data_IF_001954661589
#
_entry.id   IF_001954661589
#
_cell.length_a   1.000
_cell.length_b   1.000
_cell.length_c   1.000
_cell.angle_alpha   90.00
_cell.angle_beta   90.00
_cell.angle_gamma   90.00
#
_symmetry.space_group_name_H-M   'P 1'
#
loop_
_entity.id
_entity.type
_entity.pdbx_description
1 polymer ?
#
# COMPACT_ATOMS: atom_id res chain seq x y z
N UNK A 1 16.14 51.78 17.74
CA UNK A 1 15.33 51.06 18.17
C UNK A 1 14.47 49.44 17.56
N UNK A 2 15.47 48.67 18.00
CA UNK A 2 15.29 47.26 17.09
C UNK A 2 13.85 46.57 18.26
N UNK A 3 12.89 46.51 17.21
CA UNK A 3 11.76 45.88 18.06
C UNK A 3 11.83 44.39 19.00
N UNK A 4 11.30 43.89 19.70
CA UNK A 4 11.95 42.44 19.90
C UNK A 4 11.04 41.37 19.28
N UNK A 5 12.65 40.66 19.16
CA UNK A 5 12.28 39.48 18.13
C UNK A 5 11.43 38.58 18.82
N UNK A 6 10.37 38.49 17.94
CA UNK A 6 9.23 37.21 18.42
C UNK A 6 9.62 36.01 18.95
N UNK A 7 9.97 35.46 20.27
CA UNK A 7 10.32 34.42 20.99
C UNK A 7 9.73 33.37 20.34
N UNK A 8 9.51 32.47 19.82
CA UNK A 8 9.14 31.45 19.07
C UNK A 8 9.11 30.69 20.08
N UNK A 9 8.12 30.71 20.43
CA UNK A 9 7.37 29.28 21.71
C UNK A 9 7.63 27.77 21.26
N UNK A 10 8.84 27.43 21.38
CA UNK A 10 8.88 26.17 21.05
C UNK A 10 7.67 25.06 21.18
N UNK A 11 7.42 23.97 20.31
CA UNK A 11 6.34 23.83 20.24
C UNK A 11 6.13 22.20 21.14
N UNK A 12 5.14 22.40 22.05
CA UNK A 12 4.81 21.48 23.52
C UNK A 12 4.49 20.11 22.39
N UNK A 13 6.02 19.54 22.83
CA UNK A 13 6.74 18.05 22.30
C UNK A 13 5.50 17.15 23.59
N UNK A 14 4.89 16.00 22.81
CA UNK A 14 4.06 15.56 23.35
C UNK A 14 4.35 13.44 23.42
N UNK A 15 3.72 12.45 23.81
CA UNK A 15 3.97 11.02 23.03
C UNK A 15 2.91 10.65 22.52
N UNK A 16 2.91 9.98 21.04
CA UNK A 16 1.57 9.20 20.83
C UNK A 16 2.57 7.69 20.93
N UNK A 17 0.90 7.28 20.88
CA UNK A 17 1.73 5.40 19.89
C UNK A 17 0.84 5.37 19.04
N UNK A 18 1.34 4.47 18.46
CA UNK A 18 1.01 3.90 16.48
C UNK A 18 1.04 2.61 16.20
N UNK A 19 0.00 2.26 16.10
CA UNK A 19 -0.19 0.79 15.98
C UNK A 19 -0.74 0.22 15.00
N UNK A 20 0.13 -0.19 14.01
CA UNK A 20 -0.04 -0.75 12.45
C UNK A 20 -0.27 -2.28 12.18
N UNK A 21 -1.99 -2.58 11.73
CA UNK A 21 -2.23 -3.61 11.79
C UNK A 21 -2.46 -4.04 10.39
N UNK A 22 -2.45 -5.17 10.25
CA UNK A 22 -2.53 -6.02 8.53
C UNK A 22 -4.03 -7.16 9.36
N UNK A 23 -5.10 -7.17 7.82
CA UNK A 23 -5.22 -8.55 7.38
C UNK A 23 -5.13 -8.85 5.98
N UNK A 24 -4.73 -10.01 5.62
CA UNK A 24 -4.85 -10.85 4.97
C UNK A 24 -6.37 -11.18 4.29
N UNK A 25 -6.93 -10.72 3.27
CA UNK A 25 -8.42 -10.58 3.04
C UNK A 25 -8.26 -12.39 1.99
N UNK A 26 -7.32 -12.60 1.71
CA UNK A 26 -7.07 -13.97 0.34
C UNK A 26 -6.89 -13.15 -1.18
N UNK A 27 -7.45 -14.59 -1.65
CA UNK A 27 -7.93 -14.32 -3.46
C UNK A 27 -9.54 -14.21 -3.34
N UNK A 28 -9.92 -13.64 -4.24
CA UNK A 28 -11.33 -13.57 -4.37
C UNK A 28 -11.74 -12.61 -5.64
N UNK A 29 -12.83 -13.19 -6.40
CA UNK A 29 -13.42 -12.08 -7.40
C UNK A 29 -14.76 -11.26 -6.87
N UNK A 30 -15.24 -11.99 -5.53
CA UNK A 30 -16.20 -11.68 -5.44
C UNK A 30 -16.63 -10.69 -3.56
N UNK A 31 -15.49 -9.90 -3.19
CA UNK A 31 -14.87 -9.38 -2.35
C UNK A 31 -16.47 -8.33 -2.31
N UNK A 32 -17.16 -8.22 -1.24
CA UNK A 32 -17.84 -7.23 -0.87
C UNK A 32 -17.27 -6.35 -0.30
N UNK A 33 -16.37 -6.04 0.45
CA UNK A 33 -15.50 -4.93 1.39
C UNK A 33 -16.18 -4.45 2.89
N UNK A 34 -16.62 -5.86 3.24
CA UNK A 34 -17.84 -5.56 4.43
C UNK A 34 -17.42 -7.33 5.48
N UNK A 35 -16.60 -7.97 4.88
CA UNK A 35 -16.22 -9.27 5.11
C UNK A 35 -15.36 -9.18 6.70
N UNK A 36 -16.30 -9.73 7.25
CA UNK A 36 -15.66 -9.77 9.16
C UNK A 36 -15.14 -10.69 9.91
N UNK A 37 -14.90 -11.65 9.00
CA UNK A 37 -13.93 -12.52 9.13
C UNK A 37 -12.79 -12.73 8.51
N UNK A 38 -11.73 -11.85 9.69
CA UNK A 38 -10.26 -11.63 9.41
C UNK A 38 -9.55 -11.10 11.05
N UNK A 39 -8.49 -12.13 10.72
CA UNK A 39 -7.26 -11.60 11.93
C UNK A 39 -6.68 -10.41 11.48
N UNK A 40 -6.47 -9.40 12.18
CA UNK A 40 -5.87 -8.50 12.62
C UNK A 40 -4.29 -8.51 13.26
N UNK A 41 -3.27 -8.92 12.02
CA UNK A 41 -1.82 -9.10 12.44
C UNK A 41 -0.83 -8.09 12.72
N UNK A 42 -0.58 -7.72 13.62
CA UNK A 42 0.63 -6.84 14.26
C UNK A 42 2.12 -6.76 12.66
N UNK A 43 1.95 -5.12 12.33
CA UNK A 43 2.54 -5.52 11.40
C UNK A 43 4.23 -4.81 11.66
N UNK A 44 5.08 -5.84 11.74
CA UNK A 44 6.67 -5.68 11.90
C UNK A 44 7.21 -4.39 11.44
N UNK A 45 8.05 -3.84 11.51
CA UNK A 45 9.27 -2.71 10.64
C UNK A 45 8.14 -1.89 9.65
N UNK A 46 7.03 -1.70 10.12
CA UNK A 46 6.32 -0.07 9.22
C UNK A 46 6.97 0.49 10.12
N UNK A 47 6.71 1.54 8.97
CA UNK A 47 7.58 2.81 8.95
C UNK A 47 6.30 3.89 8.94
N UNK A 48 6.70 4.88 10.30
CA UNK A 48 5.43 5.88 10.54
C UNK A 48 6.09 6.95 10.38
N UNK A 49 5.58 8.32 10.06
CA UNK A 49 6.20 9.23 9.92
C UNK A 49 4.93 10.37 10.71
N UNK A 50 4.99 11.26 11.29
CA UNK A 50 4.13 12.54 11.89
C UNK A 50 4.65 13.40 10.69
N UNK A 51 3.75 14.57 9.80
CA UNK A 51 4.23 15.60 9.55
C UNK A 51 3.38 16.54 9.60
N UNK A 52 4.06 18.24 9.29
CA UNK A 52 3.18 19.35 9.57
C UNK A 52 2.55 19.71 8.07
N UNK A 53 1.29 19.70 7.80
CA UNK A 53 0.32 19.35 6.54
C UNK A 53 0.30 19.65 5.04
N UNK A 54 1.53 19.66 4.56
CA UNK A 54 1.64 20.20 3.54
C UNK A 54 3.42 20.09 2.82
N UNK A 55 3.71 18.80 2.82
CA UNK A 55 4.61 18.34 1.64
C UNK A 55 4.61 16.75 1.95
N UNK A 56 4.41 16.16 0.79
CA UNK A 56 5.57 15.22 -0.23
C UNK A 56 4.71 15.73 -1.87
N UNK A 57 5.29 16.61 -1.88
CA UNK A 57 5.44 16.98 -3.46
C UNK A 57 6.81 17.08 -3.35
N UNK A 58 7.48 16.52 -4.50
CA UNK A 58 8.97 16.34 -4.99
C UNK A 58 10.09 15.63 -4.10
N UNK A 59 10.14 14.15 -4.40
CA UNK A 59 11.17 13.10 -4.59
C UNK A 59 11.53 12.37 -3.28
N UNK A 60 12.61 11.37 -3.37
CA UNK A 60 12.95 10.54 -2.11
C UNK A 60 12.87 10.77 -1.18
N UNK A 61 13.29 12.15 -0.59
CA UNK A 61 14.11 12.80 0.50
C UNK A 61 12.99 13.31 1.57
N UNK A 62 11.89 13.21 1.60
CA UNK A 62 11.00 13.44 2.28
C UNK A 62 11.24 12.97 3.97
N UNK A 63 11.90 11.54 3.88
CA UNK A 63 12.13 10.51 4.72
C UNK A 63 13.10 11.37 5.90
N UNK A 64 13.95 12.17 5.46
CA UNK A 64 14.89 12.85 5.72
C UNK A 64 14.56 14.49 6.22
N UNK A 65 13.43 14.62 6.11
CA UNK A 65 12.73 16.02 6.91
C UNK A 65 11.76 15.84 7.76
N UNK A 66 11.44 14.19 7.75
CA UNK A 66 10.45 13.87 9.12
C UNK A 66 11.62 13.68 10.19
N UNK A 67 10.70 15.14 10.84
CA UNK A 67 11.57 15.12 12.36
C UNK A 67 10.62 14.14 13.02
N UNK A 68 9.73 13.35 13.28
CA UNK A 68 9.26 12.56 14.08
C UNK A 68 9.08 11.57 13.40
N UNK A 69 9.87 10.00 13.38
CA UNK A 69 9.65 9.08 12.86
C UNK A 69 9.84 7.64 13.34
N UNK A 70 9.35 6.50 12.98
CA UNK A 70 9.73 5.23 13.67
C UNK A 70 9.20 4.03 13.04
N UNK A 71 10.05 2.90 13.19
CA UNK A 71 9.59 1.97 13.16
C UNK A 71 8.97 1.07 14.06
N UNK A 72 7.95 0.48 13.73
CA UNK A 72 6.87 -0.42 14.54
C UNK A 72 7.80 -1.78 15.22
N UNK A 73 7.29 -2.34 16.33
CA UNK A 73 8.08 -3.27 17.14
C UNK A 73 7.02 -4.65 16.51
N UNK A 74 7.54 -5.85 17.37
CA UNK A 74 6.75 -6.96 17.07
C UNK A 74 5.25 -7.01 17.29
N UNK A 75 4.77 -6.42 17.98
CA UNK A 75 3.58 -5.83 18.05
C UNK A 75 2.85 -4.90 17.32
N UNK A 76 3.43 -4.76 16.09
CA UNK A 76 3.06 -3.65 15.39
C UNK A 76 3.05 -2.28 15.81
N UNK A 77 3.57 -1.84 17.21
CA UNK A 77 3.20 -0.59 17.68
C UNK A 77 5.19 0.31 17.79
N UNK A 78 4.39 1.46 17.38
CA UNK A 78 5.97 2.56 17.66
C UNK A 78 4.88 3.60 18.43
N UNK A 79 6.04 4.12 19.67
CA UNK A 79 5.49 5.18 20.34
C UNK A 79 6.78 6.58 19.85
N UNK A 80 6.25 7.64 19.08
CA UNK A 80 6.79 8.54 18.82
C UNK A 80 6.62 10.02 19.72
N UNK A 81 7.47 11.01 19.19
CA UNK A 81 7.60 12.28 20.15
C UNK A 81 6.91 12.64 18.71
N UNK A 82 6.30 13.72 19.17
CA UNK A 82 5.42 14.67 18.07
C UNK A 82 4.74 15.89 18.67
N UNK A 83 5.05 17.02 17.83
CA UNK A 83 3.60 18.68 18.95
C UNK A 83 3.09 18.18 18.43
N UNK A 84 2.00 19.35 19.75
CA UNK A 84 1.04 19.26 19.51
C UNK A 84 0.07 19.54 18.62
N UNK A 85 -1.19 19.44 18.03
CA UNK A 85 -1.33 20.33 16.79
C UNK A 85 -2.22 19.04 15.81
N UNK A 86 -2.49 20.00 14.57
CA UNK A 86 -2.96 18.84 13.53
C UNK A 86 -2.13 18.52 12.72
N UNK A 87 -1.37 17.50 12.30
CA UNK A 87 -0.78 16.37 11.30
C UNK A 87 -1.06 15.85 10.28
N UNK A 88 -0.17 15.29 9.70
CA UNK A 88 -0.34 14.27 8.47
C UNK A 88 0.38 12.86 9.33
N UNK A 89 -0.10 11.85 9.86
CA UNK A 89 -0.03 10.59 9.71
C UNK A 89 0.56 9.84 8.83
N UNK A 90 1.84 9.44 8.39
CA UNK A 90 2.23 8.70 7.02
C UNK A 90 2.52 7.57 7.87
N UNK A 91 1.87 6.34 7.08
CA UNK A 91 2.51 5.23 7.37
C UNK A 91 2.89 4.01 6.15
N UNK A 92 3.79 3.78 5.61
CA UNK A 92 3.94 2.58 5.11
C UNK A 92 4.05 1.34 5.71
N UNK A 93 3.24 0.15 5.40
CA UNK A 93 3.32 -0.55 6.23
C UNK A 93 4.90 -1.98 5.56
N UNK A 94 5.05 -1.26 4.37
CA UNK A 94 5.75 -2.42 3.84
C UNK A 94 7.41 -1.45 3.28
N UNK A 95 8.16 -1.11 4.00
CA UNK A 95 8.72 -0.15 3.63
C UNK A 95 10.26 -0.36 2.97
N UNK A 96 10.24 -1.55 2.21
CA UNK A 96 11.04 -1.77 1.03
C UNK A 96 10.70 -0.84 -0.09
N UNK A 97 9.98 -0.76 -0.23
CA UNK A 97 9.99 0.90 -1.57
C UNK A 97 9.86 2.37 -0.78
N UNK A 98 10.94 3.66 -0.64
CA UNK A 98 10.42 4.04 -0.50
C UNK A 98 10.15 5.53 -1.63
N UNK A 99 9.06 5.16 -2.34
CA UNK A 99 8.75 5.49 -2.85
C UNK A 99 7.37 7.28 -2.34
N UNK A 100 6.74 7.57 -2.37
CA UNK A 100 5.74 8.56 -1.57
C UNK A 100 4.70 7.78 -1.92
N UNK A 101 4.15 7.26 -3.25
CA UNK A 101 3.21 6.51 -3.05
C UNK A 101 2.83 5.11 -2.74
N UNK A 102 3.99 5.04 -1.83
CA UNK A 102 4.16 3.30 -0.87
C UNK A 102 3.56 4.29 0.49
N UNK A 103 3.17 5.29 0.71
CA UNK A 103 2.64 5.60 2.40
C UNK A 103 1.10 6.04 2.00
N UNK A 104 0.45 5.64 2.93
CA UNK A 104 -1.03 5.60 3.22
C UNK A 104 -0.94 7.16 3.71
N UNK A 105 -1.62 7.78 3.90
CA UNK A 105 -1.79 9.52 4.54
C UNK A 105 -3.07 9.68 5.54
N UNK A 106 -3.18 9.69 6.76
CA UNK A 106 -4.51 10.01 7.28
C UNK A 106 -4.15 11.74 8.09
N UNK A 107 -5.42 12.09 8.41
CA UNK A 107 -5.02 13.51 9.47
C UNK A 107 -5.73 13.20 10.83
N UNK A 108 -4.52 13.32 11.97
CA UNK A 108 -4.82 13.35 13.09
C UNK A 108 -4.50 14.62 13.95
N UNK A 109 -5.42 14.78 15.28
CA UNK A 109 -4.86 15.87 15.98
C UNK A 109 -4.12 14.96 17.10
N UNK A 110 -3.33 15.77 17.55
CA UNK A 110 -2.45 15.59 18.51
C UNK A 110 -2.72 16.27 19.62
N UNK A 111 -3.03 15.72 21.16
CA UNK A 111 -2.94 16.54 22.36
C UNK A 111 -2.39 15.74 23.36
N UNK A 112 -2.28 14.26 23.24
CA UNK A 112 -1.02 13.97 23.72
C UNK A 112 -1.64 12.79 24.67
N UNK A 113 -1.00 11.82 24.88
CA UNK A 113 -1.28 10.15 25.35
C UNK A 113 -2.13 9.40 24.08
N UNK A 114 -2.41 9.77 23.10
CA UNK A 114 -3.21 9.21 21.88
C UNK A 114 -2.73 8.13 21.70
N UNK A 115 -3.48 6.94 21.15
CA UNK A 115 -3.04 5.45 20.70
C UNK A 115 -3.73 5.72 19.37
N UNK A 116 -2.90 5.93 17.89
CA UNK A 116 -4.21 5.84 16.95
C UNK A 116 -3.31 4.22 16.23
N UNK A 117 -4.71 3.29 15.77
CA UNK A 117 -4.49 2.31 15.29
C UNK A 117 -4.63 2.59 13.72
N UNK A 118 -3.98 1.87 13.00
CA UNK A 118 -3.97 1.83 11.54
C UNK A 118 -4.28 0.50 10.37
N UNK A 119 -5.32 0.24 10.38
CA UNK A 119 -6.00 -1.24 10.22
C UNK A 119 -5.27 -1.58 8.59
N UNK A 120 -4.97 -2.10 7.54
CA UNK A 120 -4.67 -1.96 6.47
C UNK A 120 -5.92 -3.67 6.31
N UNK A 121 -6.73 -3.49 5.15
CA UNK A 121 -6.90 -5.19 4.66
C UNK A 121 -6.49 -5.17 3.29
N UNK A 122 -5.80 -5.86 3.14
CA UNK A 122 -5.03 -6.69 1.68
C UNK A 122 -6.47 -7.50 1.00
N UNK A 123 -6.74 -6.52 -0.29
CA UNK A 123 -7.91 -8.19 -1.19
C UNK A 123 -6.58 -8.35 -2.39
N UNK A 124 -6.67 -9.72 -2.78
CA UNK A 124 -6.17 -10.37 -3.74
C UNK A 124 -7.42 -10.50 -5.17
N UNK A 125 -7.53 -9.52 -6.01
CA UNK A 125 -8.87 -9.18 -6.87
C UNK A 125 -8.26 -10.31 -7.64
N UNK A 126 -8.82 -11.18 -7.84
CA UNK A 126 -8.81 -12.37 -9.53
C UNK A 126 -9.37 -11.69 -10.77
N UNK A 127 -8.87 -11.77 -11.80
CA UNK A 127 -9.22 -11.25 -13.16
C UNK A 127 -11.09 -11.48 -13.53
N UNK A 128 -11.56 -10.68 -13.87
CA UNK A 128 -13.00 -10.82 -14.49
C UNK A 128 -12.63 -11.33 -15.76
N UNK A 129 -11.91 -10.66 -16.41
CA UNK A 129 -11.66 -10.70 -17.74
C UNK A 129 -10.36 -10.72 -18.47
N UNK A 130 -10.11 -11.52 -19.29
CA UNK A 130 -8.53 -11.59 -19.53
C UNK A 130 -8.13 -11.95 -21.23
N UNK A 131 -7.42 -10.60 -21.71
CA UNK A 131 -7.47 -10.89 -23.16
C UNK A 131 -6.15 -10.77 -23.15
N UNK A 132 -5.27 -11.20 -24.38
CA UNK A 132 -3.72 -11.31 -24.64
C UNK A 132 -3.58 -11.14 -26.27
N UNK A 133 -3.19 -10.16 -25.97
CA UNK A 133 -2.78 -9.89 -27.70
C UNK A 133 -1.39 -9.86 -27.44
N UNK A 134 -0.47 -10.64 -28.39
CA UNK A 134 0.68 -11.63 -28.52
C UNK A 134 0.87 -10.51 -30.04
N UNK A 135 2.24 -9.84 -29.86
CA UNK A 135 2.66 -9.29 -30.73
C UNK A 135 3.65 -9.69 -31.71
N UNK A 136 3.45 -10.71 -32.60
CA UNK A 136 4.21 -11.57 -33.41
C UNK A 136 5.68 -11.19 -34.34
N UNK A 137 6.27 -10.09 -34.10
CA UNK A 137 7.43 -9.43 -34.12
C UNK A 137 8.38 -9.25 -33.34
N UNK A 138 7.90 -9.51 -31.78
CA UNK A 138 8.92 -9.14 -30.85
C UNK A 138 8.55 -10.01 -29.60
N UNK A 139 9.20 -10.23 -28.79
CA UNK A 139 8.57 -11.11 -27.28
C UNK A 139 8.07 -10.00 -26.38
N UNK A 140 7.01 -9.36 -26.65
CA UNK A 140 6.18 -8.66 -26.27
C UNK A 140 4.60 -9.17 -26.38
N UNK A 141 3.77 -8.86 -24.87
CA UNK A 141 2.41 -9.92 -25.04
C UNK A 141 1.65 -8.39 -24.24
N UNK A 142 0.89 -7.67 -25.13
CA UNK A 142 -0.41 -6.81 -24.16
C UNK A 142 -1.15 -7.53 -23.84
N UNK A 143 -1.09 -7.39 -22.11
CA UNK A 143 -2.63 -7.99 -21.64
C UNK A 143 -3.08 -7.15 -20.98
N UNK A 144 -4.53 -7.24 -21.28
CA UNK A 144 -5.71 -6.45 -20.82
C UNK A 144 -6.38 -7.26 -19.40
N UNK A 145 -6.48 -6.35 -18.45
CA UNK A 145 -6.95 -7.34 -17.27
C UNK A 145 -8.07 -6.89 -16.48
N UNK A 146 -9.38 -7.26 -16.52
CA UNK A 146 -10.80 -6.39 -15.89
C UNK A 146 -10.91 -6.92 -14.74
N UNK A 147 -10.69 -6.29 -13.62
CA UNK A 147 -11.04 -6.26 -12.43
C UNK A 147 -12.27 -5.77 -11.68
N UNK A 148 -13.19 -6.38 -10.84
CA UNK A 148 -14.01 -5.53 -9.90
C UNK A 148 -13.71 -5.18 -8.36
N UNK A 149 -13.70 -3.77 -7.54
CA UNK A 149 -13.49 -3.36 -6.51
C UNK A 149 -14.60 -4.10 -6.22
N UNK A 150 -14.18 -4.73 -4.33
CA UNK A 150 -15.03 -4.62 -3.91
C UNK A 150 -16.20 -4.04 -3.41
N UNK A 151 -17.46 -3.76 -2.96
CA UNK A 151 -18.68 -2.62 -3.19
C UNK A 151 -18.37 -1.57 -2.53
N UNK A 152 -18.52 -2.33 -0.99
CA UNK A 152 -18.57 -1.15 0.10
C UNK A 152 -16.95 -0.25 0.43
N UNK A 153 -16.97 0.70 0.73
CA UNK A 153 -15.68 1.07 0.57
C UNK A 153 -15.17 2.17 -0.16
N UNK A 154 -13.72 2.16 0.56
CA UNK A 154 -12.54 3.03 -0.68
C UNK A 154 -11.33 2.14 -0.61
N UNK A 155 -10.94 2.04 -1.78
CA UNK A 155 -9.62 1.24 -2.09
C UNK A 155 -8.88 2.32 -2.56
N UNK A 156 -7.51 1.69 -2.04
CA UNK A 156 -6.34 2.20 -2.57
C UNK A 156 -5.66 0.82 -3.65
N UNK A 157 -5.11 0.87 -4.69
CA UNK A 157 -5.37 0.52 -6.12
C UNK A 157 -3.76 0.22 -6.57
N UNK A 158 -3.24 -0.91 -6.39
CA UNK A 158 -1.80 -1.63 -6.25
C UNK A 158 -1.24 -1.89 -7.80
N UNK A 159 -0.21 -2.36 -8.05
CA UNK A 159 0.43 -2.67 -9.75
C UNK A 159 -0.39 -4.57 -9.55
N UNK A 160 -0.85 -5.18 -10.54
CA UNK A 160 -1.18 -6.07 -11.11
C UNK A 160 -0.18 -7.19 -11.00
N UNK A 161 -0.11 -8.51 -10.71
CA UNK A 161 0.64 -9.81 -10.82
C UNK A 161 0.70 -10.70 -11.71
N UNK A 162 0.85 -10.65 -12.64
CA UNK A 162 0.00 -11.94 -13.64
C UNK A 162 0.94 -13.20 -13.75
N UNK A 163 0.44 -14.24 -13.99
CA UNK A 163 0.90 -15.40 -13.73
C UNK A 163 0.43 -16.24 -15.13
N UNK A 164 1.55 -16.68 -15.58
CA UNK A 164 1.64 -16.90 -17.17
C UNK A 164 2.60 -18.02 -17.33
N UNK A 165 1.77 -19.03 -18.55
CA UNK A 165 2.57 -19.68 -19.69
C UNK A 165 3.37 -19.33 -20.69
N UNK A 166 4.45 -19.69 -20.77
CA UNK A 166 5.33 -19.19 -21.82
C UNK A 166 4.61 -20.42 -23.15
N UNK A 167 5.07 -20.22 -24.27
CA UNK A 167 5.06 -21.29 -25.58
C UNK A 167 5.57 -22.10 -25.28
N UNK A 168 6.83 -22.32 -24.33
CA UNK A 168 7.74 -23.68 -23.89
C UNK A 168 7.13 -24.69 -23.00
N UNK A 169 5.84 -23.75 -22.15
CA UNK A 169 5.46 -24.03 -21.14
C UNK A 169 6.08 -23.84 -20.13
N UNK A 170 6.99 -22.64 -19.87
CA UNK A 170 7.48 -22.51 -18.63
C UNK A 170 6.20 -21.69 -17.56
N UNK A 171 6.44 -21.66 -16.62
CA UNK A 171 5.58 -20.59 -15.88
C UNK A 171 6.19 -19.87 -15.28
N UNK A 172 5.97 -18.14 -15.74
CA UNK A 172 6.24 -17.25 -15.13
C UNK A 172 5.20 -16.04 -14.52
N UNK A 173 5.93 -15.21 -13.30
CA UNK A 173 5.55 -14.49 -12.82
C UNK A 173 5.89 -12.68 -13.58
N UNK A 174 4.99 -12.39 -14.10
CA UNK A 174 5.41 -10.80 -14.55
C UNK A 174 4.75 -9.93 -13.28
N UNK A 175 5.71 -8.50 -12.80
CA UNK A 175 5.03 -7.75 -11.76
C UNK A 175 5.25 -6.38 -11.93
N UNK A 176 4.35 -5.56 -12.86
CA UNK A 176 4.60 -4.20 -13.00
C UNK A 176 5.14 -3.67 -12.63
N UNK A 177 5.49 -3.32 -11.58
CA UNK A 177 6.29 -2.41 -10.41
C UNK A 177 7.56 -2.75 -10.15
N UNK A 178 8.12 -3.77 -10.83
CA UNK A 178 8.99 -4.59 -11.10
C UNK A 178 9.98 -4.32 -12.25
N UNK A 179 8.85 -4.30 -12.94
CA UNK A 179 9.11 -4.27 -14.96
C UNK A 179 9.56 -5.85 -15.53
N UNK A 180 9.65 -6.92 -15.00
CA UNK A 180 10.25 -8.04 -15.06
C UNK A 180 9.57 -9.13 -15.03
N UNK A 181 9.76 -10.16 -16.20
CA UNK A 181 9.43 -11.41 -15.42
C UNK A 181 10.44 -12.21 -15.02
N UNK A 182 9.90 -13.02 -14.11
CA UNK A 182 10.81 -13.64 -13.22
C UNK A 182 10.31 -15.28 -13.15
N UNK A 183 10.83 -15.96 -12.86
CA UNK A 183 10.48 -17.80 -13.15
C UNK A 183 9.71 -17.88 -11.35
N UNK A 184 8.52 -18.48 -11.85
CA UNK A 184 7.70 -18.99 -10.16
C UNK A 184 8.33 -19.16 -9.21
N UNK A 185 9.54 -20.53 -9.80
CA UNK A 185 10.33 -21.06 -8.80
C UNK A 185 11.00 -20.05 -7.90
N UNK A 186 11.61 -18.93 -8.02
CA UNK A 186 12.18 -18.03 -7.78
C UNK A 186 11.61 -17.06 -7.44
N UNK A 187 10.48 -16.86 -7.26
CA UNK A 187 9.83 -15.66 -6.77
C UNK A 187 9.15 -16.35 -5.53
N UNK A 188 10.33 -16.24 -4.73
CA UNK A 188 10.56 -16.14 -2.86
C UNK A 188 8.86 -15.65 -2.05
N UNK A 189 8.46 -16.37 -1.17
CA UNK A 189 6.80 -15.95 0.01
C UNK A 189 7.27 -14.78 -0.48
N UNK A 190 8.37 -13.66 -0.30
CA UNK A 190 8.21 -11.93 0.10
C UNK A 190 7.70 -11.68 -1.03
N UNK A 191 7.89 -11.98 -2.33
CA UNK A 191 6.78 -11.12 -3.32
C UNK A 191 5.93 -11.38 -3.69
N UNK A 192 4.77 -12.56 -3.33
CA UNK A 192 3.50 -12.32 -2.91
C UNK A 192 2.98 -11.80 -1.59
N UNK A 193 3.69 -11.89 -0.64
CA UNK A 193 3.42 -10.99 0.61
C UNK A 193 3.73 -9.15 0.80
N UNK A 194 4.62 -8.67 -0.21
CA UNK A 194 4.72 -7.50 -1.13
C UNK A 194 4.30 -6.58 -2.04
N UNK A 195 3.11 -7.07 -1.96
CA UNK A 195 2.26 -6.07 -3.31
C UNK A 195 2.68 -4.56 -2.98
N UNK A 196 2.75 -3.72 -4.41
CA UNK A 196 2.92 -2.56 -4.04
C UNK A 196 1.77 -1.79 -4.44
N UNK A 197 0.91 -1.28 -3.53
CA UNK A 197 0.06 -0.41 -3.78
C UNK A 197 0.08 1.07 -3.90
N UNK A 198 -0.67 1.84 -4.27
CA UNK A 198 -0.17 3.50 -4.97
C UNK A 198 -1.39 3.71 -3.92
N UNK A 199 -1.10 4.55 -2.47
CA UNK A 199 -2.03 5.35 -1.18
C UNK A 199 -2.23 6.93 -2.11
N UNK A 200 -1.77 7.32 -3.08
CA UNK A 200 -2.09 9.03 -3.67
C UNK A 200 -3.32 8.72 -4.44
N UNK A 201 -4.19 8.30 -4.89
CA UNK A 201 -4.78 8.13 -5.02
C UNK A 201 -6.38 6.68 -4.29
N UNK A 202 -7.19 7.02 -3.82
CA UNK A 202 -8.11 6.21 -3.30
C UNK A 202 -9.37 6.15 -4.59
N UNK A 203 -10.29 4.72 -4.61
CA UNK A 203 -11.12 4.50 -5.59
C UNK A 203 -12.38 4.35 -4.86
N UNK A 204 -13.47 4.69 -5.16
CA UNK A 204 -15.09 3.93 -4.66
C UNK A 204 -15.22 2.59 -5.38
N UNK A 205 -15.67 1.72 -4.36
CA UNK A 205 -15.90 0.67 -4.17
C UNK A 205 -17.04 0.31 -5.37
N UNK A 206 -17.07 -0.71 -6.03
CA UNK A 206 -17.57 -1.73 -6.76
C UNK A 206 -17.56 -0.70 -7.97
N UNK A 207 -16.77 0.07 -8.29
CA UNK A 207 -16.08 0.59 -9.68
C UNK A 207 -15.29 -0.37 -10.59
N UNK A 208 -15.52 -1.03 -11.74
CA UNK A 208 -14.77 -1.77 -12.57
C UNK A 208 -13.76 -0.97 -13.04
N UNK A 209 -12.29 -1.94 -12.77
CA UNK A 209 -10.85 -1.56 -13.03
C UNK A 209 -10.14 -2.10 -14.06
N UNK A 210 -9.52 -1.67 -15.05
CA UNK A 210 -9.01 -2.26 -16.27
C UNK A 210 -8.01 -2.03 -15.75
N UNK A 211 -6.67 -2.76 -16.21
CA UNK A 211 -4.80 -2.85 -16.07
C UNK A 211 -4.38 -3.19 -17.54
N UNK A 212 -4.24 -2.38 -18.67
CA UNK A 212 -3.37 -3.13 -19.77
C UNK A 212 -1.84 -2.94 -19.61
N UNK A 213 -1.38 -4.13 -19.20
CA UNK A 213 -0.04 -4.38 -19.02
C UNK A 213 0.84 -4.49 -19.85
N UNK A 214 2.27 -4.54 -20.59
CA UNK A 214 3.36 -5.14 -21.60
C UNK A 214 4.20 -5.96 -20.95
N UNK A 215 3.76 -6.84 -21.36
CA UNK A 215 5.20 -8.35 -20.53
C UNK A 215 5.75 -8.33 -21.60
N UNK A 216 7.14 -7.95 -21.78
CA UNK A 216 8.72 -8.33 -22.57
C UNK A 216 8.86 -9.53 -22.28
N UNK A 217 7.75 -10.58 -22.78
CA UNK A 217 7.93 -11.80 -22.95
C UNK A 217 7.06 -12.14 -23.52
N UNK A 218 7.09 -14.03 -24.61
CA UNK A 218 5.76 -14.41 -24.95
C UNK A 218 4.68 -14.48 -24.11
N UNK A 219 3.62 -14.15 -23.69
CA UNK A 219 2.80 -14.72 -22.59
C UNK A 219 1.88 -16.04 -23.65
N UNK A 220 1.66 -17.12 -23.51
CA UNK A 220 0.95 -17.79 -24.03
C UNK A 220 -0.89 -18.38 -23.88
N UNK A 221 -0.09 -18.13 -22.14
CA UNK A 221 -1.93 -18.24 -21.47
C UNK A 221 -1.73 -17.49 -19.71
N UNK A 222 -2.53 -17.17 -19.56
CA UNK A 222 -2.45 -16.16 -18.43
C UNK A 222 -3.90 -16.99 -17.17
N UNK A 223 -2.64 -17.45 -16.15
CA UNK A 223 -3.54 -18.24 -15.06
C UNK A 223 -4.36 -17.34 -14.35
N UNK A 224 -5.50 -17.65 -14.47
CA UNK A 224 -6.33 -16.41 -14.18
C UNK A 224 -6.62 -16.60 -12.05
N UNK A 225 -6.27 -17.54 -11.62
CA UNK A 225 -6.38 -17.84 -9.85
C UNK A 225 -5.05 -17.25 -9.67
N UNK A 226 -4.41 -17.53 -9.93
CA UNK A 226 -2.65 -17.04 -9.60
C UNK A 226 -2.48 -15.38 -9.69
N UNK A 227 -3.40 -15.15 -10.78
CA UNK A 227 -3.18 -13.38 -11.50
C UNK A 227 -4.39 -12.65 -10.52
N UNK A 228 -3.67 -11.46 -9.73
CA UNK A 228 -4.89 -10.64 -8.80
C UNK A 228 -4.10 -9.34 -9.39
N UNK A 229 -4.60 -8.47 -8.74
CA UNK A 229 -4.97 -6.59 -8.47
C UNK A 229 -4.95 -7.19 -7.16
N UNK A 230 -3.50 -6.14 -6.50
CA UNK A 230 -3.70 -5.88 -4.92
C UNK A 230 -4.64 -4.70 -4.76
N UNK A 231 -5.27 -4.53 -3.84
CA UNK A 231 -6.18 -3.65 -3.67
C UNK A 231 -6.10 -3.40 -2.02
N UNK A 232 -6.71 -2.19 -1.18
CA UNK A 232 -5.96 -2.00 -0.11
C UNK A 232 -7.27 -1.20 0.46
N UNK A 233 -8.16 -1.05 2.00
CA UNK A 233 -8.81 -0.48 2.67
C UNK A 233 -7.84 -0.42 3.65
N UNK A 234 -7.72 1.06 4.14
CA UNK A 234 -7.27 1.38 5.49
C UNK A 234 -8.04 2.16 5.90
N UNK A 235 -8.33 1.76 7.19
CA UNK A 235 -9.49 2.60 8.47
C UNK A 235 -8.32 3.06 9.81
N UNK A 236 -7.97 4.33 10.00
CA UNK A 236 -7.63 4.99 11.12
C UNK A 236 -8.60 5.24 12.01
N UNK A 237 -8.09 4.63 13.38
CA UNK A 237 -9.45 4.55 14.75
C UNK A 237 -8.03 5.43 15.92
N UNK A 238 -8.63 6.50 16.43
CA UNK A 238 -8.26 7.31 17.46
C UNK A 238 -8.76 6.13 18.93
N UNK A 239 -7.57 5.18 19.46
CA UNK A 239 -8.10 4.31 20.75
C UNK A 239 -7.96 5.70 21.75
N UNK A 240 -9.42 5.72 22.55
CA UNK A 240 -9.24 6.54 23.90
C UNK A 240 -8.48 5.57 24.84
N UNK A 241 -7.63 6.76 25.42
CA UNK A 241 -6.59 5.86 26.87
C UNK A 241 -7.51 5.47 27.62
N UNK A 242 -7.51 4.01 28.30
CA UNK A 242 -7.95 3.72 29.09
C UNK A 242 -7.00 3.99 30.52
#
# INVERSE_FOLDING_TARGET
MAGPSEIGVSPIITRIRVRVLEADMGFSREFMGNETEYELNPVRGALVLVMDGAAITTGPSYILRAEYFGFTDANGEVVLSAPKGNFTLMVNPRPYNRDPACFWRGRVSVEGNETFAVKFFLYRLNPMEINVNIRSAHPESIVTLGFKLPINGSYYVGSPAIVYYTPAGEIRLYREDIGRSIELEEASRNLWRNPRINYLADWPGGLRTVKIVSIRDFSAYILPDMTYLPVERVILEELETG
#
